data_IF_542795960648
#
_entry.id   IF_542795960648
#
_cell.length_a   1.000
_cell.length_b   1.000
_cell.length_c   1.000
_cell.angle_alpha   90.00
_cell.angle_beta   90.00
_cell.angle_gamma   90.00
#
_symmetry.space_group_name_H-M   'P 1'
#
loop_
_entity.id
_entity.type
_entity.pdbx_description
1 polymer ?
#
# COMPACT_ATOMS: atom_id res chain seq x y z
N UNK A 1 88.03 -8.07 1.85
CA UNK A 1 87.24 -8.75 1.57
C UNK A 1 85.62 -7.79 1.84
N UNK A 2 84.70 -7.83 0.95
CA UNK A 2 83.54 -7.28 1.20
C UNK A 2 82.53 -8.34 1.17
N UNK A 3 81.43 -8.15 1.86
CA UNK A 3 80.49 -9.59 1.67
C UNK A 3 79.23 -8.66 1.96
N UNK A 4 78.53 -8.19 1.17
CA UNK A 4 76.79 -8.30 0.72
C UNK A 4 75.91 -7.86 1.42
N UNK A 5 75.73 -6.93 1.42
CA UNK A 5 73.61 -6.88 1.75
C UNK A 5 72.81 -6.79 0.23
N UNK A 6 72.37 -7.68 -0.30
CA UNK A 6 71.39 -7.86 -1.42
C UNK A 6 70.14 -7.12 -1.06
N UNK A 7 69.91 -6.37 -2.01
CA UNK A 7 68.66 -5.61 -1.93
C UNK A 7 67.34 -7.34 -2.49
N UNK A 8 66.38 -6.97 -1.57
CA UNK A 8 64.68 -7.34 -2.40
C UNK A 8 63.48 -6.69 -2.05
N UNK A 9 62.66 -5.74 -2.85
CA UNK A 9 61.37 -5.38 -3.23
C UNK A 9 60.56 -5.68 -2.87
N UNK A 10 59.33 -4.80 -2.28
CA UNK A 10 58.40 -4.82 -1.10
C UNK A 10 57.03 -4.32 -2.36
N UNK A 11 56.61 -4.41 -3.25
CA UNK A 11 55.54 -3.99 -3.76
C UNK A 11 53.91 -4.69 -2.88
N UNK A 12 53.24 -3.97 -2.50
CA UNK A 12 51.95 -4.23 -1.63
C UNK A 12 51.20 -2.72 -1.79
N UNK A 13 50.76 -2.51 -2.99
CA UNK A 13 49.56 -1.45 -2.75
C UNK A 13 49.00 -1.30 -1.22
N UNK A 14 48.22 -0.22 -1.01
CA UNK A 14 47.62 0.00 0.06
C UNK A 14 46.16 0.83 0.20
N UNK A 15 45.53 -0.53 0.01
CA UNK A 15 43.97 0.09 -0.59
C UNK A 15 43.17 0.37 0.67
N UNK A 16 43.10 1.64 1.45
CA UNK A 16 41.96 2.32 2.02
C UNK A 16 40.62 2.46 1.21
N UNK A 17 39.56 2.61 1.61
CA UNK A 17 38.76 3.22 0.93
C UNK A 17 38.20 4.24 1.61
N UNK A 18 37.83 4.98 0.82
CA UNK A 18 37.31 6.68 1.24
C UNK A 18 36.05 6.53 1.30
N UNK A 19 36.06 6.90 3.09
CA UNK A 19 34.98 7.39 3.67
C UNK A 19 34.53 8.78 3.69
N UNK A 20 33.14 8.68 2.22
CA UNK A 20 32.53 10.10 2.66
C UNK A 20 30.88 9.72 3.19
N UNK A 21 30.69 9.96 4.13
CA UNK A 21 29.38 9.97 4.56
C UNK A 21 28.45 11.30 3.86
N UNK A 22 27.83 11.56 2.85
CA UNK A 22 26.96 12.93 2.54
C UNK A 22 26.10 13.24 3.90
N UNK A 23 25.79 13.55 4.39
CA UNK A 23 25.09 14.27 5.31
C UNK A 23 23.77 14.85 4.47
N UNK A 24 22.45 14.22 4.72
CA UNK A 24 21.13 14.41 4.13
C UNK A 24 20.66 15.19 5.53
N UNK A 25 20.49 16.54 5.60
CA UNK A 25 19.81 17.68 6.16
C UNK A 25 18.83 17.36 6.14
N UNK A 26 18.19 17.51 7.47
CA UNK A 26 16.70 17.32 8.13
C UNK A 26 15.92 18.60 7.00
N UNK A 27 14.87 18.26 6.29
CA UNK A 27 13.86 19.62 5.85
C UNK A 27 12.83 19.26 6.69
N UNK A 28 12.73 20.38 7.77
CA UNK A 28 11.14 20.38 8.70
C UNK A 28 10.99 22.01 7.87
N UNK A 29 9.83 21.75 7.09
CA UNK A 29 8.71 22.51 6.47
C UNK A 29 7.59 23.14 7.38
N UNK A 30 7.65 23.94 7.70
CA UNK A 30 6.56 24.50 8.66
C UNK A 30 5.90 24.92 7.80
N UNK A 31 4.39 25.02 8.69
CA UNK A 31 2.74 25.79 7.93
C UNK A 31 3.32 27.25 8.04
N UNK A 32 2.95 28.02 6.56
CA UNK A 32 2.63 29.08 6.49
C UNK A 32 1.45 29.07 5.56
N UNK A 33 0.62 29.97 6.03
CA UNK A 33 -1.09 30.34 5.32
C UNK A 33 -0.96 31.60 4.31
N UNK A 34 -1.62 31.85 3.39
CA UNK A 34 -1.86 33.44 2.84
C UNK A 34 -3.40 33.19 2.67
N UNK A 35 -4.41 34.24 3.81
CA UNK A 35 -5.06 34.99 3.75
C UNK A 35 -5.09 35.51 2.60
N UNK A 36 -5.82 35.52 1.85
CA UNK A 36 -6.49 37.00 0.86
C UNK A 36 -7.66 37.21 0.48
N UNK A 37 -8.54 38.04 1.20
CA UNK A 37 -9.89 38.46 1.40
C UNK A 37 -10.19 39.30 0.22
N UNK A 38 -11.68 39.34 0.32
CA UNK A 38 -12.93 39.36 -0.63
C UNK A 38 -12.49 40.80 -1.80
N UNK A 39 -13.16 41.36 -2.63
CA UNK A 39 -13.81 42.69 -3.18
C UNK A 39 -14.88 41.87 -4.30
N UNK A 40 -16.21 42.41 -3.80
CA UNK A 40 -17.75 42.70 -4.62
C UNK A 40 -17.20 44.13 -5.89
N UNK A 41 -18.39 43.62 -6.78
CA UNK A 41 -18.84 44.32 -7.54
C UNK A 41 -19.97 43.28 -8.74
N UNK A 42 -20.89 43.99 -9.78
CA UNK A 42 -22.24 44.16 -9.24
C UNK A 42 -23.21 44.05 -10.47
N UNK A 43 -24.37 43.53 -10.73
CA UNK A 43 -25.06 43.86 -12.08
C UNK A 43 -24.92 42.53 -12.35
N UNK A 44 -26.39 42.56 -13.72
CA UNK A 44 -27.58 42.33 -13.73
C UNK A 44 -28.07 41.34 -14.56
N UNK A 45 -29.75 41.18 -14.07
CA UNK A 45 -30.80 41.00 -15.35
C UNK A 45 -30.67 39.93 -15.96
N UNK A 46 -31.77 38.50 -15.76
CA UNK A 46 -32.83 38.04 -16.76
C UNK A 46 -32.68 38.13 -18.20
N UNK A 47 -32.70 37.35 -19.36
CA UNK A 47 -33.65 36.78 -20.07
C UNK A 47 -33.38 35.74 -20.45
N UNK A 48 -34.29 35.02 -20.50
CA UNK A 48 -34.60 33.49 -22.03
C UNK A 48 -34.67 33.43 -22.81
N UNK A 49 -33.92 32.55 -23.89
CA UNK A 49 -33.73 32.52 -25.02
C UNK A 49 -33.21 31.22 -25.54
N UNK A 50 -33.56 30.75 -27.07
CA UNK A 50 -34.17 29.25 -26.97
C UNK A 50 -32.77 28.59 -27.56
N UNK A 51 -33.08 27.02 -27.35
CA UNK A 51 -32.41 26.17 -29.01
C UNK A 51 -31.18 26.43 -29.98
N UNK A 52 -30.21 26.12 -30.46
CA UNK A 52 -29.84 25.36 -32.02
C UNK A 52 -28.68 24.25 -31.53
N UNK A 53 -28.55 23.69 -32.70
CA UNK A 53 -27.99 22.27 -32.66
C UNK A 53 -26.45 22.24 -32.99
N UNK A 54 -26.47 20.68 -32.46
CA UNK A 54 -24.79 20.34 -33.11
C UNK A 54 -23.66 20.80 -32.55
N UNK A 55 -22.57 20.02 -32.08
CA UNK A 55 -21.90 19.06 -33.24
C UNK A 55 -21.18 17.83 -31.80
N UNK A 56 -20.59 17.19 -33.14
CA UNK A 56 -20.14 15.16 -32.72
C UNK A 56 -18.63 16.09 -31.81
N UNK A 57 -18.80 14.97 -30.89
CA UNK A 57 -17.16 14.23 -30.68
C UNK A 57 -17.27 13.95 -29.20
N UNK A 58 -17.52 12.26 -29.30
CA UNK A 58 -16.93 11.83 -28.56
C UNK A 58 -16.60 10.52 -28.76
N UNK A 59 -15.03 10.22 -28.67
CA UNK A 59 -14.37 9.16 -29.53
C UNK A 59 -15.06 8.07 -28.03
N UNK A 60 -14.83 6.99 -28.57
CA UNK A 60 -15.00 5.68 -27.64
C UNK A 60 -13.86 5.28 -27.45
N UNK A 61 -13.56 5.77 -25.91
CA UNK A 61 -12.19 4.86 -25.40
C UNK A 61 -13.09 3.50 -25.13
N UNK A 62 -12.94 2.47 -25.76
CA UNK A 62 -13.17 1.23 -24.88
C UNK A 62 -11.68 0.79 -23.47
N UNK A 63 -13.07 1.37 -22.39
CA UNK A 63 -12.53 0.51 -21.27
C UNK A 63 -12.65 -0.91 -21.12
N UNK A 64 -10.97 -0.76 -21.01
CA UNK A 64 -11.26 -2.54 -21.34
C UNK A 64 -11.34 -3.17 -19.49
N UNK A 65 -13.00 -3.84 -18.83
CA UNK A 65 -13.20 -4.69 -19.16
C UNK A 65 -12.67 -5.84 -19.07
N UNK A 66 -12.29 -7.04 -17.91
CA UNK A 66 -11.69 -7.93 -17.85
C UNK A 66 -12.64 -8.84 -18.85
N UNK A 67 -12.10 -9.42 -19.63
CA UNK A 67 -12.59 -10.72 -20.69
C UNK A 67 -13.20 -11.84 -19.34
N UNK A 68 -14.01 -12.12 -20.08
CA UNK A 68 -15.77 -13.39 -18.97
C UNK A 68 -14.35 -14.02 -18.04
N UNK A 69 -15.64 -14.29 -17.30
CA UNK A 69 -15.22 -14.70 -16.21
C UNK A 69 -14.16 -16.60 -16.25
N UNK A 70 -13.68 -16.87 -15.50
CA UNK A 70 -12.65 -17.88 -15.21
C UNK A 70 -13.61 -17.97 -14.03
N UNK A 71 -13.88 -19.52 -14.20
CA UNK A 71 -15.38 -20.06 -13.26
C UNK A 71 -14.50 -19.83 -11.95
N UNK A 72 -15.16 -18.71 -11.25
CA UNK A 72 -14.29 -18.70 -9.50
C UNK A 72 -14.32 -20.28 -8.67
N UNK A 73 -13.10 -20.48 -8.54
CA UNK A 73 -13.12 -22.19 -7.93
C UNK A 73 -14.23 -21.62 -6.69
N UNK A 74 -14.82 -22.49 -6.14
CA UNK A 74 -15.52 -22.53 -4.93
C UNK A 74 -14.22 -22.14 -3.48
N UNK A 75 -14.86 -21.01 -2.90
CA UNK A 75 -13.87 -20.40 -2.08
C UNK A 75 -12.94 -21.41 -1.64
N UNK A 76 -11.61 -21.54 -1.69
CA UNK A 76 -11.15 -22.22 -0.75
C UNK A 76 -11.01 -22.47 0.80
N UNK A 77 -11.53 -23.64 1.39
CA UNK A 77 -11.69 -23.34 3.04
C UNK A 77 -10.43 -22.77 3.32
N UNK A 78 -10.29 -21.24 4.00
CA UNK A 78 -9.62 -20.43 4.51
C UNK A 78 -9.03 -21.44 5.95
N UNK A 79 -8.20 -22.05 5.60
CA UNK A 79 -7.20 -22.37 6.94
C UNK A 79 -6.27 -21.25 7.39
N UNK A 80 -7.31 -21.19 8.71
CA UNK A 80 -6.36 -19.83 10.01
C UNK A 80 -5.86 -21.39 10.65
N UNK A 81 -4.42 -20.58 11.39
CA UNK A 81 -4.00 -21.27 12.35
C UNK A 81 -4.50 -20.68 13.80
N UNK A 82 -3.89 -21.45 14.89
CA UNK A 82 -4.99 -20.88 15.93
C UNK A 82 -4.77 -19.29 16.39
N UNK A 83 -4.01 -18.32 15.74
CA UNK A 83 -3.60 -17.40 16.20
C UNK A 83 -4.22 -16.39 14.42
N UNK A 84 -4.74 -17.09 14.31
CA UNK A 84 -5.84 -16.15 13.12
C UNK A 84 -5.20 -15.75 12.12
N UNK A 85 -3.70 -16.48 11.65
CA UNK A 85 -3.08 -16.24 10.77
C UNK A 85 -3.39 -16.74 9.63
N UNK A 86 -3.48 -16.71 8.29
CA UNK A 86 -4.43 -17.33 7.23
C UNK A 86 -2.61 -18.30 6.50
N UNK A 87 -2.99 -19.64 6.45
CA UNK A 87 -2.12 -20.61 6.12
C UNK A 87 -1.99 -20.86 4.29
N UNK A 88 -0.76 -20.64 3.65
CA UNK A 88 -0.78 -20.75 2.03
C UNK A 88 0.20 -21.69 2.45
N UNK A 89 -0.15 -23.42 1.94
CA UNK A 89 0.71 -24.73 2.14
C UNK A 89 2.44 -23.83 1.34
N UNK A 90 1.88 -23.63 -0.23
CA UNK A 90 3.16 -22.72 -1.23
C UNK A 90 4.20 -22.15 -0.33
N UNK A 91 3.65 -21.08 0.02
CA UNK A 91 4.23 -19.61 0.68
C UNK A 91 4.05 -19.79 2.33
N UNK A 92 4.64 -20.80 3.31
CA UNK A 92 4.34 -21.04 4.47
C UNK A 92 5.23 -19.82 4.97
N UNK A 93 5.67 -18.71 5.04
CA UNK A 93 6.31 -17.68 5.23
C UNK A 93 5.18 -16.27 5.27
N UNK A 94 4.18 -16.63 4.22
CA UNK A 94 3.60 -16.06 3.84
C UNK A 94 2.33 -15.94 5.20
N UNK A 95 2.20 -15.19 6.30
CA UNK A 95 0.84 -15.26 7.36
C UNK A 95 0.54 -13.93 7.32
N UNK A 96 -0.52 -13.30 6.53
CA UNK A 96 -1.08 -12.15 7.03
C UNK A 96 -2.28 -13.14 7.55
N UNK A 97 -3.53 -11.77 8.37
CA UNK A 97 -3.99 -12.22 9.18
C UNK A 97 -5.27 -11.53 9.19
N UNK A 98 -5.57 -10.97 8.21
CA UNK A 98 -6.96 -10.36 7.50
C UNK A 98 -6.97 -10.88 5.83
N UNK A 99 -7.98 -11.47 5.64
CA UNK A 99 -8.63 -11.72 4.37
C UNK A 99 -8.75 -10.55 3.28
N UNK A 100 -8.53 -10.57 2.30
CA UNK A 100 -9.08 -9.37 1.14
C UNK A 100 -10.53 -8.86 1.32
N UNK A 101 -11.69 -9.53 1.71
CA UNK A 101 -12.52 -9.39 2.49
C UNK A 101 -12.85 -8.56 3.60
N UNK A 102 -11.97 -9.15 4.57
CA UNK A 102 -11.86 -8.21 6.04
C UNK A 102 -10.74 -6.86 5.43
N UNK A 103 -10.46 -6.70 4.58
CA UNK A 103 -9.27 -5.66 4.23
C UNK A 103 -10.06 -4.20 3.62
N UNK A 104 -11.29 -4.75 3.08
CA UNK A 104 -12.14 -4.13 2.13
C UNK A 104 -13.43 -3.67 3.21
N UNK A 105 -13.71 -4.51 3.93
CA UNK A 105 -14.84 -4.02 4.84
C UNK A 105 -14.19 -3.06 5.85
N UNK A 106 -13.25 -3.06 6.19
CA UNK A 106 -12.45 -2.00 7.14
C UNK A 106 -12.53 -0.99 6.25
N UNK A 107 -12.37 -1.46 5.30
CA UNK A 107 -12.10 0.67 4.71
C UNK A 107 -10.67 0.94 4.43
N UNK A 108 -9.50 0.23 4.18
CA UNK A 108 -8.58 0.42 4.39
C UNK A 108 -7.79 1.04 3.63
N UNK A 109 -8.43 1.62 2.35
CA UNK A 109 -8.26 2.72 1.59
C UNK A 109 -9.02 3.74 1.07
N UNK A 110 -9.64 4.09 2.09
CA UNK A 110 -10.56 5.17 2.15
C UNK A 110 -11.27 5.18 0.92
N UNK A 111 -12.17 4.27 0.68
CA UNK A 111 -12.63 4.01 -0.35
C UNK A 111 -12.62 4.25 -2.37
N UNK A 112 -11.37 4.46 -2.64
CA UNK A 112 -10.45 4.31 -3.48
C UNK A 112 -9.72 3.61 -4.22
N UNK A 113 -9.73 2.48 -3.47
CA UNK A 113 -8.35 1.30 -4.25
C UNK A 113 -9.14 1.05 -5.65
N UNK A 114 -10.23 0.69 -5.75
CA UNK A 114 -10.71 0.28 -7.23
C UNK A 114 -11.15 1.49 -8.29
N UNK A 115 -10.92 2.96 -8.12
CA UNK A 115 -10.95 3.78 -8.40
C UNK A 115 -11.12 3.49 -9.88
N UNK A 116 -11.80 4.58 -10.99
CA UNK A 116 -11.06 4.41 -12.27
C UNK A 116 -9.70 4.97 -12.18
N UNK A 117 -8.82 4.24 -12.80
CA UNK A 117 -7.39 4.69 -13.28
C UNK A 117 -6.74 4.47 -14.68
N UNK A 118 -6.00 5.38 -14.96
CA UNK A 118 -5.22 5.04 -16.10
C UNK A 118 -3.96 4.55 -16.14
N UNK A 119 -3.81 3.31 -16.31
CA UNK A 119 -1.98 3.38 -15.80
C UNK A 119 -1.26 3.40 -16.25
N UNK A 120 0.43 4.28 -16.17
CA UNK A 120 0.96 4.26 -17.26
C UNK A 120 2.11 3.47 -17.09
N UNK A 121 1.95 2.16 -16.89
CA UNK A 121 2.94 0.39 -16.97
C UNK A 121 2.18 0.26 -18.44
N UNK A 122 0.85 0.00 -18.02
CA UNK A 122 0.04 -0.63 -19.33
C UNK A 122 -0.47 0.50 -20.75
N UNK A 123 -0.28 1.85 -20.52
CA UNK A 123 -1.08 2.69 -20.89
C UNK A 123 -2.32 2.61 -21.21
N UNK A 124 -3.13 1.49 -20.44
CA UNK A 124 -4.32 0.99 -20.57
C UNK A 124 -5.33 1.84 -19.16
N UNK A 125 -6.92 2.45 -19.96
CA UNK A 125 -7.52 2.87 -18.63
C UNK A 125 -8.76 1.70 -17.76
N UNK A 126 -8.25 1.59 -16.59
CA UNK A 126 -8.62 0.17 -16.20
C UNK A 126 -10.61 0.94 -15.32
N UNK A 127 -11.59 0.23 -15.27
CA UNK A 127 -12.54 0.67 -14.24
C UNK A 127 -13.42 -0.55 -14.42
N UNK A 128 -14.06 -0.35 -13.10
CA UNK A 128 -14.69 -1.92 -12.83
C UNK A 128 -14.33 -3.06 -12.09
N UNK A 129 -12.56 -3.42 -11.85
CA UNK A 129 -12.05 -4.51 -11.35
C UNK A 129 -11.98 -5.09 -10.72
N UNK A 130 -13.45 -4.23 -9.68
CA UNK A 130 -13.66 -5.00 -8.70
C UNK A 130 -14.40 -5.84 -8.98
N UNK A 131 -15.27 -6.07 -9.90
CA UNK A 131 -16.18 -7.08 -10.04
C UNK A 131 -15.46 -8.19 -10.68
N UNK A 132 -14.36 -8.24 -10.92
CA UNK A 132 -13.34 -9.96 -11.04
C UNK A 132 -13.44 -10.58 -9.75
N UNK A 133 -13.82 -10.22 -8.57
CA UNK A 133 -14.12 -10.48 -7.08
C UNK A 133 -15.20 -11.13 -6.58
N UNK A 134 -15.30 -12.15 -5.54
CA UNK A 134 -16.60 -12.63 -5.33
C UNK A 134 -17.48 -10.92 -4.83
N UNK A 135 -18.83 -11.34 -5.12
CA UNK A 135 -19.14 -9.94 -4.37
C UNK A 135 -19.65 -10.35 -3.17
N UNK A 136 -20.07 -11.32 -2.59
CA UNK A 136 -19.81 -11.32 -0.92
C UNK A 136 -18.25 -10.85 -0.05
N UNK A 137 -17.57 -9.98 -0.93
CA UNK A 137 -16.37 -9.20 -0.24
C UNK A 137 -17.22 -7.72 0.08
N UNK A 138 -18.12 -7.49 -0.90
CA UNK A 138 -18.73 -6.02 -0.91
C UNK A 138 -20.04 -6.19 -0.17
N UNK A 139 -20.25 -6.92 0.67
CA UNK A 139 -21.62 -7.36 1.20
C UNK A 139 -21.97 -5.96 2.25
N UNK A 140 -22.95 -5.10 1.94
CA UNK A 140 -22.66 -3.89 3.02
C UNK A 140 -22.25 -2.59 3.24
N UNK A 141 -21.42 -3.14 1.80
CA UNK A 141 -20.22 -1.60 1.64
C UNK A 141 -20.99 -0.68 0.39
N UNK A 142 -20.94 0.13 0.11
CA UNK A 142 -21.37 1.51 -0.90
C UNK A 142 -20.35 1.67 -1.71
N UNK A 143 -21.06 0.91 -2.79
CA UNK A 143 -19.87 0.77 -4.11
C UNK A 143 -19.20 2.17 -4.28
N UNK A 144 -20.20 2.96 -4.96
CA UNK A 144 -19.53 4.63 -5.22
C UNK A 144 -18.39 5.03 -3.98
N UNK A 145 -19.08 4.93 -2.28
CA UNK A 145 -17.93 5.43 -1.64
C UNK A 145 -17.20 4.85 -1.16
N UNK A 146 -17.13 3.17 -1.16
CA UNK A 146 -16.19 2.89 -0.25
C UNK A 146 -15.62 1.91 -0.99
N UNK A 147 -15.49 1.70 -2.47
CA UNK A 147 -15.01 1.04 -3.51
C UNK A 147 -13.75 1.37 -4.38
N UNK A 148 -15.18 2.61 -5.30
CA UNK A 148 -14.52 3.24 -6.04
C UNK A 148 -14.41 5.10 -6.36
N UNK A 149 -14.71 5.17 -5.22
CA UNK A 149 -14.79 6.92 -5.21
C UNK A 149 -13.19 7.44 -5.14
N UNK A 150 -13.16 8.32 -6.50
CA UNK A 150 -12.30 9.27 -6.79
C UNK A 150 -11.89 9.78 -5.56
N UNK A 151 -12.79 9.82 -4.63
CA UNK A 151 -12.16 11.13 -3.13
C UNK A 151 -11.80 10.02 -2.44
N UNK A 152 -10.85 10.25 -1.37
CA UNK A 152 -10.50 9.34 -0.17
C UNK A 152 -10.76 10.08 0.98
N UNK A 153 -12.13 9.29 1.41
CA UNK A 153 -12.44 9.36 2.58
C UNK A 153 -12.11 8.62 4.19
N UNK A 154 -11.52 9.55 4.73
CA UNK A 154 -11.10 8.83 6.10
C UNK A 154 -11.71 8.37 6.84
N UNK A 155 -12.93 8.90 6.96
CA UNK A 155 -14.17 8.39 7.95
C UNK A 155 -14.26 6.86 7.22
N UNK A 156 -14.06 6.52 6.10
CA UNK A 156 -14.62 5.02 6.37
C UNK A 156 -13.25 3.80 6.44
N UNK A 157 -12.03 4.86 6.71
CA UNK A 157 -10.91 3.82 7.30
C UNK A 157 -11.28 3.46 8.93
N UNK A 158 -10.46 2.09 9.08
CA UNK A 158 -10.48 1.56 10.50
C UNK A 158 -10.44 2.78 11.59
N UNK A 159 -9.03 3.58 11.45
CA UNK A 159 -8.51 4.15 12.09
C UNK A 159 -8.71 5.83 11.79
N UNK A 160 -9.64 6.25 11.03
CA UNK A 160 -9.55 7.52 10.22
C UNK A 160 -8.56 8.42 10.00
N UNK A 161 -7.76 8.07 9.46
CA UNK A 161 -6.55 8.51 9.36
C UNK A 161 -6.08 8.34 7.53
N UNK A 162 -5.68 9.07 6.93
CA UNK A 162 -5.49 8.94 5.47
C UNK A 162 -3.60 8.10 5.45
N UNK A 163 -3.50 7.15 4.95
CA UNK A 163 -2.33 6.69 4.67
C UNK A 163 -2.28 6.10 3.21
N UNK A 164 -1.18 5.61 2.54
CA UNK A 164 -0.29 5.30 1.61
C UNK A 164 -0.18 6.39 0.48
N UNK A 165 0.75 5.63 -0.56
CA UNK A 165 1.14 6.50 -1.72
C UNK A 165 0.18 7.25 -2.73
N UNK A 166 0.62 8.03 -3.92
CA UNK A 166 -0.36 8.25 -4.87
C UNK A 166 -0.02 7.00 -5.97
N UNK A 167 -0.74 6.61 -6.95
CA UNK A 167 -0.59 5.79 -8.18
C UNK A 167 0.68 5.87 -8.39
N UNK A 168 1.00 7.16 -8.62
CA UNK A 168 2.20 7.71 -9.81
C UNK A 168 3.35 7.32 -9.30
N UNK A 169 3.61 7.39 -7.94
CA UNK A 169 4.23 6.87 -6.99
C UNK A 169 4.69 5.74 -6.76
N UNK A 170 3.60 4.62 -7.12
CA UNK A 170 3.61 3.44 -6.86
C UNK A 170 4.26 3.12 -8.38
N UNK A 171 3.97 3.68 -9.28
CA UNK A 171 4.11 2.82 -10.73
C UNK A 171 5.60 3.78 -10.82
N UNK A 172 5.99 5.17 -10.86
CA UNK A 172 7.46 5.18 -10.58
C UNK A 172 8.59 4.38 -9.90
N UNK A 173 7.98 4.34 -8.44
CA UNK A 173 9.34 2.84 -8.14
C UNK A 173 9.66 1.93 -8.44
N UNK A 174 8.87 1.41 -9.59
CA UNK A 174 8.64 0.32 -9.98
C UNK A 174 8.21 -1.30 -9.26
N UNK A 175 7.09 -0.61 -8.35
CA UNK A 175 5.90 -1.94 -7.55
C UNK A 175 5.22 -2.28 -8.11
N UNK A 176 4.69 -1.91 -9.79
CA UNK A 176 3.14 -1.82 -10.26
C UNK A 176 3.96 -2.91 -11.17
N UNK A 177 3.08 -4.13 -11.24
CA UNK A 177 3.82 -5.03 -12.44
C UNK A 177 2.07 -4.98 -13.46
N UNK A 178 2.45 -5.24 -15.13
CA UNK A 178 1.38 -5.14 -15.68
C UNK A 178 0.21 -5.86 -15.15
N UNK A 179 0.80 -7.06 -15.01
CA UNK A 179 -0.51 -8.39 -14.35
C UNK A 179 -1.20 -7.21 -13.71
N UNK A 180 -1.11 -6.45 -12.43
CA UNK A 180 -1.85 -6.17 -11.40
C UNK A 180 -1.77 -5.00 -11.42
N UNK A 181 -2.40 -4.02 -12.03
CA UNK A 181 -2.07 -2.41 -12.44
C UNK A 181 -2.46 -1.61 -11.53
N UNK A 182 -2.95 -2.03 -9.87
CA UNK A 182 -3.49 -1.66 -8.84
C UNK A 182 -2.71 -1.93 -7.26
N UNK A 183 -1.86 -2.70 -8.20
CA UNK A 183 -0.08 -3.05 -7.13
C UNK A 183 -0.69 -4.44 -6.15
N UNK A 184 -0.24 -4.19 -4.93
CA UNK A 184 0.14 -5.41 -4.02
C UNK A 184 -1.30 -5.77 -3.52
N UNK A 185 -2.08 -5.14 -3.20
CA UNK A 185 -3.29 -5.41 -3.02
C UNK A 185 -4.20 -6.37 -4.11
N UNK A 186 -4.69 -5.80 -5.47
CA UNK A 186 -4.84 -6.84 -6.41
C UNK A 186 -4.28 -8.17 -6.56
N UNK A 187 -2.54 -8.27 -6.44
CA UNK A 187 -1.93 -8.94 -6.19
C UNK A 187 -2.36 -10.03 -5.22
N UNK A 188 -2.55 -9.35 -3.94
CA UNK A 188 -3.16 -10.03 -2.64
C UNK A 188 -4.44 -11.24 -3.20
N UNK A 189 -5.61 -10.14 -3.29
CA UNK A 189 -7.08 -10.61 -3.90
C UNK A 189 -7.08 -11.83 -4.80
N UNK A 190 -6.30 -11.63 -6.33
CA UNK A 190 -5.73 -12.85 -6.69
C UNK A 190 -5.68 -14.36 -6.33
N UNK A 191 -3.71 -13.70 -6.10
CA UNK A 191 -3.49 -14.93 -5.18
C UNK A 191 -4.47 -15.56 -3.80
N UNK A 192 -5.01 -14.92 -3.32
CA UNK A 192 -5.94 -15.41 -2.12
C UNK A 192 -7.35 -16.62 -3.00
N UNK A 193 -7.32 -16.12 -4.16
CA UNK A 193 -8.06 -16.64 -5.07
C UNK A 193 -7.82 -17.71 -5.61
N UNK A 194 -6.62 -18.14 -5.49
CA UNK A 194 -5.40 -19.62 -5.91
C UNK A 194 -4.97 -18.96 -7.24
N UNK A 195 -4.53 -17.77 -7.73
CA UNK A 195 -3.90 -17.17 -8.67
C UNK A 195 -2.25 -17.57 -8.53
N UNK A 196 -1.69 -18.37 -9.19
CA UNK A 196 0.24 -18.36 -8.86
C UNK A 196 0.42 -17.50 -9.95
N UNK A 197 1.76 -16.89 -9.94
CA UNK A 197 2.48 -16.04 -10.62
C UNK A 197 3.92 -16.22 -10.70
N UNK A 198 4.70 -15.13 -11.48
CA UNK A 198 6.38 -15.20 -11.44
C UNK A 198 6.54 -13.99 -10.19
N UNK A 199 5.46 -13.50 -10.11
CA UNK A 199 5.85 -11.91 -9.18
C UNK A 199 5.17 -12.22 -7.64
N UNK A 200 5.20 -13.45 -7.43
CA UNK A 200 4.79 -14.09 -6.00
C UNK A 200 5.48 -13.67 -4.86
N UNK A 201 6.78 -14.60 -5.30
CA UNK A 201 8.02 -14.65 -4.27
C UNK A 201 8.47 -13.39 -4.29
N UNK A 202 8.19 -12.09 -4.95
CA UNK A 202 8.54 -10.62 -5.19
C UNK A 202 7.80 -9.92 -4.04
N UNK A 203 6.48 -10.58 -3.94
CA UNK A 203 5.19 -9.99 -2.97
C UNK A 203 4.78 -10.32 -1.79
N UNK A 204 5.48 -11.57 -1.52
CA UNK A 204 5.42 -12.43 -0.33
C UNK A 204 6.92 -11.48 0.32
N UNK A 205 7.89 -11.43 -0.45
CA UNK A 205 8.80 -10.65 0.22
C UNK A 205 8.75 -9.54 0.64
N UNK A 206 7.93 -8.42 0.24
CA UNK A 206 7.70 -7.19 0.47
C UNK A 206 6.64 -7.60 1.39
N UNK A 207 6.02 -8.18 1.91
CA UNK A 207 4.88 -8.51 2.47
C UNK A 207 5.92 -8.41 4.04
N UNK A 208 6.68 -9.69 3.37
CA UNK A 208 7.91 -10.07 4.61
C UNK A 208 8.83 -8.69 5.45
N UNK A 209 9.45 -7.86 4.60
CA UNK A 209 10.17 -7.01 5.09
C UNK A 209 8.83 -6.03 5.35
N UNK A 210 7.60 -5.95 5.65
CA UNK A 210 6.43 -4.98 5.55
C UNK A 210 6.03 -5.65 7.14
N UNK A 211 5.01 -6.16 7.40
CA UNK A 211 4.54 -7.23 8.33
C UNK A 211 4.82 -8.14 8.57
N UNK A 212 6.09 -9.32 7.88
CA UNK A 212 6.59 -10.38 8.29
C UNK A 212 7.14 -10.39 9.89
N UNK A 213 8.17 -11.23 10.01
CA UNK A 213 8.68 -11.58 11.28
C UNK A 213 9.56 -10.53 11.79
N UNK A 214 10.57 -9.95 10.58
CA UNK A 214 11.21 -8.80 10.75
C UNK A 214 10.55 -7.84 10.08
N UNK A 215 9.62 -7.43 10.00
CA UNK A 215 8.66 -6.26 9.51
C UNK A 215 9.24 -5.17 9.80
N UNK A 216 9.32 -4.10 9.10
CA UNK A 216 9.75 -2.43 9.35
C UNK A 216 8.79 -2.21 9.98
N UNK A 217 7.44 -2.11 9.58
CA UNK A 217 6.62 -1.17 10.40
C UNK A 217 5.54 -1.87 11.28
N UNK A 218 5.22 -3.18 11.54
CA UNK A 218 4.90 -4.13 12.49
C UNK A 218 6.18 -3.86 13.67
N UNK A 219 7.06 -3.81 13.43
CA UNK A 219 8.43 -3.86 14.68
C UNK A 219 8.17 -2.56 15.03
N UNK A 220 8.11 -1.83 14.50
CA UNK A 220 7.67 -0.30 14.44
C UNK A 220 6.48 0.23 15.22
N UNK A 221 5.27 -0.90 15.03
CA UNK A 221 3.95 -0.39 15.37
C UNK A 221 4.44 -0.67 17.55
N UNK A 222 4.75 -1.93 17.19
CA UNK A 222 5.06 -2.63 18.38
C UNK A 222 5.71 -1.58 19.42
N UNK A 223 7.19 -1.23 18.58
CA UNK A 223 7.88 -0.33 19.51
C UNK A 223 7.35 1.15 20.20
N UNK A 224 6.42 1.56 19.34
CA UNK A 224 5.53 2.53 19.86
C UNK A 224 4.38 2.74 21.27
N UNK A 225 4.27 1.37 20.71
CA UNK A 225 3.12 0.28 21.95
C UNK A 225 3.66 0.50 22.92
N UNK A 226 4.78 -0.07 22.94
CA UNK A 226 5.85 -0.54 24.26
C UNK A 226 6.51 0.92 25.06
N UNK A 227 6.59 1.93 23.93
CA UNK A 227 7.35 3.02 24.98
C UNK A 227 5.59 3.82 25.84
N UNK A 228 4.89 3.78 24.53
CA UNK A 228 3.16 4.67 25.16
C UNK A 228 2.83 4.30 26.41
N UNK A 229 3.00 2.88 26.93
CA UNK A 229 2.41 2.35 27.65
C UNK A 229 1.71 2.01 27.92
N UNK A 230 0.52 1.55 26.79
CA UNK A 230 -0.79 1.37 26.11
C UNK A 230 -1.01 -0.13 26.12
N UNK A 231 -1.77 -0.78 26.02
CA UNK A 231 -2.25 -1.94 25.21
C UNK A 231 -2.22 -2.16 23.86
N UNK A 232 -1.51 -3.24 23.76
CA UNK A 232 -1.39 -3.51 22.27
C UNK A 232 -2.08 -3.25 20.75
N UNK A 233 -3.79 -3.38 21.61
CA UNK A 233 -4.59 -3.07 20.79
C UNK A 233 -5.02 -1.57 20.94
N UNK A 234 -4.81 -0.66 21.61
CA UNK A 234 -5.19 0.94 21.51
C UNK A 234 -5.37 1.55 19.91
N UNK A 235 -5.75 1.77 19.51
CA UNK A 235 -6.21 2.38 18.20
C UNK A 235 -5.92 3.69 18.02
N UNK A 236 -5.33 4.50 19.31
CA UNK A 236 -4.59 6.04 18.92
C UNK A 236 -3.07 5.63 19.14
N UNK A 237 -2.66 4.65 18.93
CA UNK A 237 -1.11 4.43 19.35
C UNK A 237 -0.76 4.14 17.69
N UNK A 238 -0.24 5.61 17.43
CA UNK A 238 0.21 5.51 15.82
C UNK A 238 -0.73 4.56 14.54
N UNK A 239 -1.82 5.57 14.94
CA UNK A 239 -2.81 5.00 13.85
C UNK A 239 -2.80 4.88 12.14
N UNK A 240 -1.86 5.93 11.86
CA UNK A 240 -1.21 5.62 10.28
C UNK A 240 -0.30 4.62 10.66
N UNK A 241 0.66 3.82 11.11
CA UNK A 241 1.24 2.66 10.76
C UNK A 241 0.32 1.52 10.96
N UNK A 242 -1.04 1.61 12.17
CA UNK A 242 -1.68 0.60 12.27
C UNK A 242 -2.82 0.79 10.50
N UNK A 243 -2.78 1.62 9.91
CA UNK A 243 -3.55 1.91 8.82
C UNK A 243 -2.54 1.20 7.84
N UNK A 244 -1.24 1.55 7.49
CA UNK A 244 -0.44 1.02 6.79
C UNK A 244 -0.27 -0.41 6.70
N UNK A 245 -0.62 -1.14 8.17
CA UNK A 245 -0.17 -2.65 8.13
C UNK A 245 -1.56 -3.24 7.81
N UNK A 246 -2.57 -2.33 7.69
CA UNK A 246 -3.90 -3.29 7.61
C UNK A 246 -4.30 -2.89 6.21
N UNK A 247 -3.17 -2.14 4.96
CA UNK A 247 -3.09 -2.07 3.61
C UNK A 247 -2.11 -3.51 3.33
N UNK A 248 -1.03 -3.94 3.79
CA UNK A 248 -0.75 -5.28 3.56
C UNK A 248 -1.32 -6.43 4.63
N UNK A 249 -2.70 -6.43 4.61
CA UNK A 249 -3.67 -7.68 5.23
C UNK A 249 -2.76 -8.01 6.54
N UNK A 250 -2.20 -6.68 7.29
CA UNK A 250 -1.80 -7.40 8.70
C UNK A 250 -2.53 -6.72 9.85
N UNK A 251 -3.26 -7.37 10.84
CA UNK A 251 -3.62 -6.21 12.50
C UNK A 251 -2.59 -7.04 13.74
N UNK A 252 -2.55 -6.05 13.84
CA UNK A 252 -1.53 -6.02 14.93
C UNK A 252 -1.90 -7.56 16.15
N UNK A 253 -0.86 -8.32 16.60
CA UNK A 253 -1.72 -9.46 17.52
C UNK A 253 -1.44 -9.49 18.63
N UNK A 254 -1.73 -10.15 20.21
CA UNK A 254 -0.98 -9.99 21.15
C UNK A 254 0.08 -10.85 21.13
N UNK A 255 0.41 -11.78 20.08
CA UNK A 255 1.35 -12.74 20.69
C UNK A 255 2.65 -12.32 19.70
N UNK A 256 2.15 -11.29 18.69
CA UNK A 256 3.46 -10.64 17.74
C UNK A 256 3.50 -9.57 18.74
N UNK A 257 3.06 -9.15 19.69
CA UNK A 257 3.34 -8.27 20.31
C UNK A 257 4.29 -8.58 21.56
N UNK A 258 4.04 -9.70 22.12
CA UNK A 258 4.36 -10.34 23.07
C UNK A 258 5.82 -10.80 22.76
N UNK A 259 5.53 -11.73 21.76
CA UNK A 259 7.31 -11.78 21.35
C UNK A 259 8.26 -10.53 21.20
N UNK A 260 7.92 -9.53 20.44
CA UNK A 260 8.54 -8.33 20.16
C UNK A 260 9.19 -7.75 21.24
N UNK A 261 7.94 -7.05 22.25
CA UNK A 261 8.26 -6.44 23.04
C UNK A 261 9.22 -6.45 23.83
N UNK A 262 9.19 -7.97 24.46
CA UNK A 262 10.78 -8.74 25.00
C UNK A 262 12.02 -7.63 24.47
N UNK A 263 12.22 -7.80 23.26
CA UNK A 263 12.98 -6.51 22.83
C UNK A 263 13.44 -5.17 22.69
N UNK A 264 12.62 -4.58 22.84
CA UNK A 264 12.52 -3.49 22.96
C UNK A 264 12.70 -2.53 24.56
N UNK A 265 14.16 -2.27 24.46
CA UNK A 265 13.94 -1.46 25.73
C UNK A 265 13.18 -0.32 26.31
N UNK A 266 12.52 -0.21 27.62
CA UNK A 266 11.56 0.77 27.94
C UNK A 266 12.51 2.14 27.80
N UNK A 267 11.71 3.06 27.82
CA UNK A 267 11.98 4.61 27.65
C UNK A 267 12.84 5.10 28.70
#
# INVERSE_FOLDING_TARGET
>A
MSLRKRVISNSSTSNKPPTKRKKIEQASLSTENPKIQSSKSKALCITKAKKTKNNKIAADCELKTPNKHPKVPKQQEIKRDKHGKIIFADYPDFKPNLTPKEVLQAGSFGGTYFRPIKSSITGEKYAAVWKEFPSDWFDGLSIPRQVVSSVYHTDVNTYKVKCGGSLEMWESSGWIVKQDPYGWFQWYCRFFLGRRSDDDSRQVGRWLRCAGDKGRWRNNLITKVVRSGCGYDNAGVSPVVRQTLQHWAYRLTKEDYDKYAKKVKPK
#
